data_IF_977738629055
#
_entry.id   IF_977738629055
#
_cell.length_a   1.000
_cell.length_b   1.000
_cell.length_c   1.000
_cell.angle_alpha   90.00
_cell.angle_beta   90.00
_cell.angle_gamma   90.00
#
_symmetry.space_group_name_H-M   'P 1'
#
loop_
_entity.id
_entity.type
_entity.pdbx_description
1 polymer ?
#
# COMPACT_ATOMS: atom_id res chain seq x y z
N UNK A 1 -1.75 15.60 8.17
CA UNK A 1 -1.70 14.67 7.30
C UNK A 1 -0.49 13.44 7.80
N UNK A 2 -0.20 12.61 8.68
CA UNK A 2 0.51 11.83 9.15
C UNK A 2 0.07 10.79 7.65
N UNK A 3 1.81 10.04 7.25
CA UNK A 3 1.87 9.12 6.36
C UNK A 3 0.52 8.07 5.88
N UNK A 4 0.15 8.02 7.52
CA UNK A 4 -0.80 6.60 7.72
C UNK A 4 -2.39 7.09 7.03
N UNK A 5 -2.69 8.45 7.33
CA UNK A 5 -3.61 8.83 7.11
C UNK A 5 -3.94 9.06 5.35
N UNK A 6 -2.60 9.04 4.80
CA UNK A 6 -2.61 9.54 3.59
C UNK A 6 -3.01 7.67 2.74
N UNK A 7 -2.13 6.87 3.33
CA UNK A 7 -2.41 5.70 2.82
C UNK A 7 -4.17 5.01 3.20
N UNK A 8 -4.85 5.62 4.27
CA UNK A 8 -5.87 5.10 4.32
C UNK A 8 -6.78 5.87 3.26
N UNK A 9 -6.67 6.81 3.08
CA UNK A 9 -7.31 7.77 1.77
C UNK A 9 -6.92 6.89 1.18
N UNK A 10 -6.03 6.39 0.56
CA UNK A 10 -5.47 5.75 -0.48
C UNK A 10 -6.16 4.61 -0.71
N UNK A 11 -6.47 3.69 0.54
CA UNK A 11 -6.93 2.18 0.68
C UNK A 11 -8.46 2.68 0.30
N UNK A 12 -9.00 3.42 1.21
CA UNK A 12 -10.50 3.99 0.67
C UNK A 12 -11.01 4.10 -1.05
N UNK A 13 -9.61 4.96 -1.16
CA UNK A 13 -9.72 5.19 -3.25
C UNK A 13 -10.33 3.98 -3.77
N UNK A 14 -9.50 2.97 -3.20
CA UNK A 14 -8.80 1.61 -3.89
C UNK A 14 -9.74 0.58 -3.55
N UNK A 15 -10.72 0.57 -2.50
CA UNK A 15 -11.59 0.05 -1.98
C UNK A 15 -13.14 0.50 -2.86
N UNK A 16 -13.45 1.24 -3.06
CA UNK A 16 -14.17 2.22 -4.29
C UNK A 16 -13.88 1.90 -5.70
N UNK A 17 -12.48 1.91 -5.84
CA UNK A 17 -12.06 1.54 -7.46
C UNK A 17 -12.04 0.03 -7.43
N UNK A 18 -13.11 -0.70 -8.79
CA UNK A 18 -12.23 -1.76 -8.77
C UNK A 18 -11.54 -1.99 -9.50
N UNK A 19 -10.87 -3.20 -8.29
CA UNK A 19 -9.58 -3.82 -8.38
C UNK A 19 -9.37 -4.63 -9.04
N UNK A 20 -9.02 -4.50 -10.74
CA UNK A 20 -7.86 -5.65 -11.60
C UNK A 20 -6.85 -6.22 -11.08
N UNK A 21 -6.47 -7.13 -10.30
CA UNK A 21 -5.83 -7.16 -9.79
C UNK A 21 -4.81 -8.30 -10.56
N UNK A 22 -4.32 -8.22 -11.56
CA UNK A 22 -4.04 -9.33 -12.76
C UNK A 22 -2.99 -8.30 -13.48
N UNK A 23 -1.60 -9.43 -13.56
CA UNK A 23 -0.30 -9.11 -14.24
C UNK A 23 -0.62 -9.65 -15.65
N UNK A 24 -0.20 -8.60 -16.24
CA UNK A 24 -0.44 -8.76 -17.92
C UNK A 24 -1.51 -9.89 -18.64
N UNK A 25 -2.72 -8.24 -19.18
CA UNK A 25 -3.65 -8.84 -20.18
C UNK A 25 -3.94 -7.37 -21.10
N UNK A 26 -3.84 -7.27 -22.26
CA UNK A 26 -4.30 -6.62 -23.14
C UNK A 26 -5.47 -6.16 -22.85
N UNK A 27 -6.10 -5.56 -22.76
CA UNK A 27 -7.31 -4.87 -22.04
C UNK A 27 -7.67 -4.50 -23.40
N UNK A 28 -8.90 -4.70 -24.15
CA UNK A 28 -10.06 -4.37 -24.88
C UNK A 28 -10.32 -3.13 -24.63
N UNK A 29 -10.18 -1.74 -25.54
CA UNK A 29 -10.51 -0.42 -24.93
C UNK A 29 -11.96 -0.11 -24.71
N UNK A 30 -12.20 -0.76 -23.86
CA UNK A 30 -13.79 0.13 -23.24
C UNK A 30 -13.98 0.00 -21.63
N UNK A 31 -12.88 1.41 -21.18
CA UNK A 31 -13.18 1.46 -19.89
C UNK A 31 -13.75 2.74 -19.56
N UNK A 32 -14.92 2.99 -19.56
CA UNK A 32 -16.03 4.27 -19.34
C UNK A 32 -14.68 4.65 -18.41
N UNK A 33 -14.55 5.92 -18.42
CA UNK A 33 -13.90 7.33 -17.52
C UNK A 33 -14.77 6.96 -15.95
N UNK A 34 -13.98 5.92 -15.25
CA UNK A 34 -13.09 6.13 -14.29
C UNK A 34 -11.93 5.67 -13.95
N UNK A 35 -11.31 6.27 -12.90
CA UNK A 35 -9.97 6.45 -13.00
C UNK A 35 -8.94 5.72 -12.86
N UNK A 36 -8.24 4.67 -13.64
CA UNK A 36 -7.67 3.66 -13.79
C UNK A 36 -6.40 4.21 -12.90
N UNK A 37 -5.44 3.64 -11.98
CA UNK A 37 -4.23 4.07 -11.25
C UNK A 37 -4.37 2.93 -11.32
N UNK A 38 -2.71 2.94 -12.51
CA UNK A 38 -1.63 1.62 -12.60
C UNK A 38 -0.82 1.63 -11.56
N UNK A 39 -0.70 0.93 -10.55
CA UNK A 39 0.67 0.33 -9.28
C UNK A 39 1.89 -0.04 -9.76
N UNK A 40 2.49 0.88 -9.96
CA UNK A 40 3.85 0.02 -10.30
C UNK A 40 4.54 -0.70 -8.85
N UNK A 41 4.33 -2.11 -8.95
CA UNK A 41 4.55 -2.36 -7.38
C UNK A 41 6.16 -3.12 -7.14
N UNK A 42 6.75 -2.90 -8.93
CA UNK A 42 8.18 -2.97 -8.75
C UNK A 42 9.12 -2.00 -8.40
N UNK A 43 8.68 -0.94 -7.69
CA UNK A 43 9.11 0.52 -6.96
C UNK A 43 9.95 -0.24 -5.99
N UNK A 44 8.74 -1.53 -5.07
CA UNK A 44 9.19 -1.99 -3.59
C UNK A 44 10.55 -2.75 -3.97
N UNK A 45 11.26 -2.34 -2.74
CA UNK A 45 12.00 -3.71 -2.22
C UNK A 45 11.20 -5.10 -1.76
N UNK A 46 11.88 -6.03 -2.03
CA UNK A 46 10.70 -7.57 -1.43
C UNK A 46 10.85 -7.03 -0.29
N UNK A 47 11.66 -6.85 1.10
CA UNK A 47 11.38 -6.17 2.34
C UNK A 47 10.68 -5.19 2.55
N UNK A 48 10.40 -4.53 1.70
CA UNK A 48 9.50 -3.13 1.83
C UNK A 48 7.58 -4.13 1.47
N UNK A 49 7.73 -4.83 0.15
CA UNK A 49 6.64 -5.30 0.27
C UNK A 49 6.42 -6.52 1.00
N UNK A 50 7.15 -6.91 1.82
CA UNK A 50 6.98 -8.00 3.05
C UNK A 50 6.58 -7.51 4.05
N UNK A 51 6.79 -6.50 4.34
CA UNK A 51 6.44 -5.73 5.49
C UNK A 51 5.16 -4.95 5.40
N UNK A 52 5.01 -4.42 4.41
CA UNK A 52 3.35 -3.81 4.01
C UNK A 52 2.12 -4.99 3.91
N UNK A 53 2.92 -6.22 2.99
CA UNK A 53 1.55 -7.49 3.18
C UNK A 53 1.77 -7.71 4.49
N UNK A 54 2.36 -8.21 5.24
CA UNK A 54 2.50 -8.23 6.87
C UNK A 54 1.20 -7.54 7.78
N UNK A 55 2.09 -6.40 7.05
CA UNK A 55 1.25 -5.01 7.91
C UNK A 55 -0.30 -5.42 7.74
N UNK A 56 -0.74 -5.45 6.48
CA UNK A 56 -1.74 -5.88 5.88
C UNK A 56 -2.65 -6.75 6.16
N UNK A 57 -2.24 -7.57 6.34
CA UNK A 57 -2.56 -9.10 6.97
C UNK A 57 -3.01 -9.09 8.04
N UNK A 58 -1.94 -8.79 9.33
CA UNK A 58 -2.25 -8.56 10.48
C UNK A 58 -3.09 -7.44 10.32
N UNK A 59 -3.74 -6.98 9.88
CA UNK A 59 -4.68 -5.38 10.72
C UNK A 59 -4.15 -4.80 10.92
N UNK A 60 -3.03 -4.08 11.04
CA UNK A 60 -2.57 -2.61 11.19
C UNK A 60 -2.94 -1.62 10.67
N UNK A 61 -3.79 -1.61 9.57
CA UNK A 61 -4.23 -0.18 8.79
C UNK A 61 -5.86 -0.43 8.92
N UNK A 62 -6.16 -1.39 9.95
CA UNK A 62 -7.79 -1.24 9.97
C UNK A 62 -8.53 -0.24 11.02
N UNK A 63 -9.36 -0.21 11.32
CA UNK A 63 -10.00 0.98 11.75
C UNK A 63 -10.99 -0.12 13.07
N UNK A 64 -11.11 -0.13 13.94
CA UNK A 64 -10.04 -0.11 15.20
C UNK A 64 -8.50 -0.93 14.47
N UNK A 65 -7.51 -0.45 15.10
CA UNK A 65 -6.30 -1.28 14.89
C UNK A 65 -6.54 -2.85 15.22
N UNK A 66 -6.23 -3.75 14.61
CA UNK A 66 -6.12 -5.23 15.41
C UNK A 66 -5.37 -5.09 15.65
N UNK A 67 -3.84 -4.87 15.01
CA UNK A 67 -2.17 -4.44 15.77
C UNK A 67 -1.46 -3.59 15.84
N UNK A 68 -0.64 -3.54 16.80
CA UNK A 68 0.43 -2.13 17.03
C UNK A 68 1.36 -2.38 16.59
N UNK A 69 1.95 -1.33 15.94
CA UNK A 69 3.96 -1.70 15.90
C UNK A 69 4.35 -2.63 16.29
N UNK A 70 4.38 -2.09 17.62
CA UNK A 70 5.45 -2.75 18.21
C UNK A 70 5.27 -4.66 18.18
N UNK A 71 4.22 -5.15 18.01
CA UNK A 71 3.72 -6.37 17.77
C UNK A 71 4.29 -6.86 16.04
N UNK A 72 4.02 -6.29 15.01
CA UNK A 72 4.62 -6.08 13.76
C UNK A 72 6.47 -6.46 13.75
N UNK A 73 7.00 -5.21 14.45
CA UNK A 73 8.43 -5.19 14.63
C UNK A 73 8.69 -6.48 15.49
N UNK A 74 8.60 -7.12 16.26
CA UNK A 74 8.67 -8.68 17.11
C UNK A 74 8.30 -9.39 16.21
N UNK A 75 7.28 -9.93 15.38
CA UNK A 75 6.85 -10.73 14.38
C UNK A 75 8.39 -10.56 13.08
N UNK A 76 8.42 -9.46 12.37
CA UNK A 76 9.20 -9.27 11.99
C UNK A 76 11.03 -9.44 12.00
N UNK A 77 11.11 -9.45 13.71
CA UNK A 77 12.43 -9.65 13.42
C UNK A 77 13.01 -8.14 13.76
N UNK A 78 12.50 -7.45 13.40
CA UNK A 78 13.30 -6.09 13.64
C UNK A 78 12.94 -4.95 14.89
N UNK A 79 13.92 -3.90 14.94
CA UNK A 79 13.22 -2.90 15.57
C UNK A 79 11.98 -1.99 15.59
N UNK A 80 11.18 -1.48 16.70
CA UNK A 80 10.20 -1.01 16.15
C UNK A 80 10.59 0.80 15.03
N UNK A 81 11.54 1.02 14.99
CA UNK A 81 12.13 2.35 14.51
C UNK A 81 12.18 1.39 12.98
N UNK A 82 12.84 0.58 12.99
CA UNK A 82 13.38 0.08 11.55
C UNK A 82 11.56 -0.37 11.20
N UNK A 83 10.93 -1.11 11.33
CA UNK A 83 9.67 -1.47 10.78
C UNK A 83 8.98 -0.09 10.69
N UNK A 84 8.61 0.82 11.31
CA UNK A 84 8.19 2.52 10.65
C UNK A 84 8.92 2.92 9.66
N UNK A 85 10.08 3.46 9.72
CA UNK A 85 10.85 3.72 8.76
C UNK A 85 10.70 2.18 7.13
N UNK A 86 10.72 1.02 7.05
CA UNK A 86 10.18 0.63 6.20
C UNK A 86 9.37 0.78 5.48
N UNK A 87 8.21 0.53 6.70
CA UNK A 87 6.54 1.04 6.17
C UNK A 87 6.53 2.01 5.35
N UNK A 88 7.09 3.24 6.23
CA UNK A 88 6.82 4.77 5.57
C UNK A 88 7.52 4.89 4.71
N UNK A 89 8.87 4.40 4.04
CA UNK A 89 9.56 4.18 2.71
C UNK A 89 8.52 3.89 1.69
N UNK A 90 8.03 2.31 1.70
CA UNK A 90 6.98 1.76 1.36
C UNK A 90 5.73 2.64 0.84
N UNK A 91 4.97 3.20 1.82
CA UNK A 91 3.96 3.91 1.62
C UNK A 91 4.15 5.25 0.93
N UNK A 92 5.30 5.95 1.06
CA UNK A 92 5.58 6.89 0.15
C UNK A 92 5.94 6.43 -1.50
N UNK A 93 6.75 5.51 -1.71
CA UNK A 93 6.73 5.18 -3.12
C UNK A 93 5.33 4.91 -3.55
N UNK A 94 4.58 3.93 -2.82
CA UNK A 94 3.26 3.78 -3.33
C UNK A 94 2.34 5.09 -3.71
N UNK A 95 2.17 5.49 -3.01
CA UNK A 95 1.49 7.86 -2.59
C UNK A 95 2.06 8.30 -4.00
N UNK A 96 3.40 8.16 -3.93
CA UNK A 96 4.01 8.71 -5.55
C UNK A 96 3.52 8.27 -6.44
N UNK A 97 3.81 7.19 -7.09
CA UNK A 97 3.42 6.25 -7.91
C UNK A 97 1.91 6.59 -8.78
N UNK A 98 0.91 6.76 -7.35
CA UNK A 98 -0.49 6.64 -7.63
C UNK A 98 -0.75 8.68 -7.98
N UNK A 99 -0.08 9.52 -7.58
CA UNK A 99 -0.08 10.97 -7.87
C UNK A 99 0.92 11.67 -8.73
N UNK A 100 2.32 10.88 -8.86
CA UNK A 100 2.90 11.06 -10.15
C UNK A 100 2.17 10.38 -11.45
N UNK A 101 1.93 8.76 -11.31
CA UNK A 101 1.29 9.05 -12.76
C UNK A 101 -0.22 9.39 -13.32
N UNK A 102 -0.46 10.93 -12.33
CA UNK A 102 -1.57 11.71 -13.01
C UNK A 102 -1.19 12.80 -13.26
N UNK A 103 0.00 13.02 -13.66
CA UNK A 103 0.72 14.13 -14.37
C UNK A 103 1.04 13.95 -16.20
#
# INVERSE_FOLDING_TARGET
>A
MTGQEALQDLLQTIQHASVDTTTAKIMPATLTDDQVVTLELGTLTDKQRETLEFALHEGYYERPRKVELSTLAKQLGISKSATSQRLRTAETKLIRNVFEAHR
#
